data_IF_666912069241
#
_entry.id   IF_666912069241
#
_cell.length_a   1.000
_cell.length_b   1.000
_cell.length_c   1.000
_cell.angle_alpha   90.00
_cell.angle_beta   90.00
_cell.angle_gamma   90.00
#
_symmetry.space_group_name_H-M   'P 1'
#
loop_
_entity.id
_entity.type
_entity.pdbx_description
1 polymer ?
#
# COMPACT_ATOMS: atom_id res chain seq x y z
N UNK A 1 -12.75 -12.76 13.77
CA UNK A 1 -11.50 -12.49 14.58
C UNK A 1 -11.41 -11.00 15.31
N UNK A 2 -11.42 -11.12 16.96
CA UNK A 2 -11.84 -9.97 17.67
C UNK A 2 -11.24 -8.67 17.23
N UNK A 3 -10.17 -9.43 17.41
CA UNK A 3 -8.82 -8.08 17.17
C UNK A 3 -9.15 -7.16 16.38
N UNK A 4 -9.39 -7.70 14.67
CA UNK A 4 -9.65 -7.17 13.79
C UNK A 4 -10.63 -6.49 13.54
N UNK A 5 -11.82 -7.16 14.15
CA UNK A 5 -13.04 -6.07 14.29
C UNK A 5 -12.48 -4.98 14.91
N UNK A 6 -12.10 -4.90 16.09
CA UNK A 6 -12.28 -3.93 17.01
C UNK A 6 -10.77 -2.66 16.25
N UNK A 7 -10.10 -2.92 15.86
CA UNK A 7 -9.03 -2.51 15.07
C UNK A 7 -9.87 -1.39 13.39
N UNK A 8 -10.97 -2.24 13.08
CA UNK A 8 -11.35 -1.62 11.88
C UNK A 8 -12.15 -0.99 12.46
N UNK A 9 -13.04 -0.83 13.68
CA UNK A 9 -14.10 0.02 15.02
C UNK A 9 -13.14 1.56 14.74
N UNK A 10 -11.90 1.22 15.73
CA UNK A 10 -10.71 2.25 15.78
C UNK A 10 -10.26 2.94 14.34
N UNK A 11 -10.14 2.58 13.55
CA UNK A 11 -9.81 3.09 12.02
C UNK A 11 -11.12 3.57 11.43
N UNK A 12 -12.08 3.16 11.47
CA UNK A 12 -13.33 3.98 11.27
C UNK A 12 -13.33 5.03 11.70
N UNK A 13 -13.16 5.23 13.27
CA UNK A 13 -13.69 6.08 14.38
C UNK A 13 -12.44 7.02 13.71
N UNK A 14 -11.11 6.99 13.84
CA UNK A 14 -9.85 7.94 13.11
C UNK A 14 -10.34 8.58 11.62
N UNK A 15 -11.32 7.88 11.09
CA UNK A 15 -11.71 8.88 9.82
C UNK A 15 -12.65 9.38 10.13
N UNK A 16 -13.06 9.59 10.74
CA UNK A 16 -13.95 10.69 11.58
C UNK A 16 -14.92 10.72 9.95
N UNK A 17 -15.63 10.18 10.07
CA UNK A 17 -16.92 10.11 8.76
C UNK A 17 -16.57 10.42 7.15
N UNK A 18 -15.31 10.82 7.28
CA UNK A 18 -14.75 11.21 5.60
C UNK A 18 -14.99 9.68 5.04
N UNK A 19 -14.73 10.49 3.31
CA UNK A 19 -15.14 9.35 2.39
C UNK A 19 -13.82 8.16 2.36
N UNK A 20 -13.84 6.74 2.15
CA UNK A 20 -13.02 5.91 2.27
C UNK A 20 -13.45 4.39 1.49
N UNK A 21 -12.11 4.27 0.67
CA UNK A 21 -12.60 3.53 0.42
C UNK A 21 -12.36 1.93 1.29
N UNK A 22 -12.97 0.57 0.88
CA UNK A 22 -12.50 -0.91 1.11
C UNK A 22 -11.20 -0.95 1.16
N UNK A 23 -9.99 -0.74 0.40
CA UNK A 23 -9.08 -1.03 0.53
C UNK A 23 -7.91 0.09 1.35
N UNK A 24 -8.42 1.33 1.51
CA UNK A 24 -7.92 2.67 1.86
C UNK A 24 -7.52 2.21 3.93
N UNK A 25 -9.10 1.84 4.08
CA UNK A 25 -9.54 1.56 5.45
C UNK A 25 -8.78 -0.21 5.76
N UNK A 26 -8.33 -1.10 5.03
CA UNK A 26 -8.12 -2.11 5.57
C UNK A 26 -6.44 -1.99 5.13
N UNK A 27 -5.94 -1.20 4.23
CA UNK A 27 -4.55 -0.67 4.60
C UNK A 27 -4.43 -0.05 6.30
N UNK A 28 -5.52 1.51 6.26
CA UNK A 28 -5.14 1.57 7.91
C UNK A 28 -4.81 0.33 8.52
N UNK A 29 -6.05 -0.30 8.34
CA UNK A 29 -6.13 -1.28 10.03
C UNK A 29 -4.89 -2.04 9.95
N UNK A 30 -4.28 -3.10 8.64
CA UNK A 30 -2.94 -3.46 8.57
C UNK A 30 -1.66 -2.56 9.40
N UNK A 31 -1.42 -1.39 8.99
CA UNK A 31 -0.63 -1.04 9.54
C UNK A 31 -0.97 -0.62 11.03
N UNK A 32 -1.93 -0.34 11.75
CA UNK A 32 -2.25 -0.47 13.18
C UNK A 32 -1.57 -1.58 13.74
N UNK A 33 -2.45 -2.90 13.09
CA UNK A 33 -2.19 -4.12 13.58
C UNK A 33 -0.58 -4.73 13.54
N UNK A 34 0.15 -3.89 12.57
CA UNK A 34 1.58 -4.15 12.54
C UNK A 34 2.15 -3.53 13.37
N UNK A 35 1.82 -2.06 14.04
CA UNK A 35 2.33 -1.25 15.01
C UNK A 35 2.05 -2.19 16.77
N UNK A 36 1.02 -3.01 16.64
CA UNK A 36 0.09 -3.03 18.03
C UNK A 36 1.23 -4.78 17.87
N UNK A 37 1.49 -5.21 16.95
CA UNK A 37 1.65 -6.79 16.80
C UNK A 37 2.92 -6.78 15.62
N UNK A 38 3.96 -6.29 16.33
CA UNK A 38 5.55 -5.84 16.09
C UNK A 38 6.24 -7.41 15.24
N UNK A 39 6.55 -7.11 14.10
CA UNK A 39 6.95 -8.41 13.28
C UNK A 39 8.11 -7.51 13.18
N UNK A 40 9.65 -8.76 13.00
CA UNK A 40 11.04 -8.83 12.79
C UNK A 40 10.94 -7.79 11.53
N UNK A 41 10.03 -7.95 10.16
CA UNK A 41 9.78 -7.11 8.92
C UNK A 41 8.28 -7.40 8.26
N UNK A 42 7.52 -6.78 8.05
CA UNK A 42 7.03 -6.50 7.15
C UNK A 42 6.66 -6.18 5.87
N UNK A 43 6.29 -7.47 5.20
CA UNK A 43 5.56 -6.95 3.60
C UNK A 43 4.32 -6.80 2.99
N UNK A 44 4.86 -5.30 2.58
CA UNK A 44 3.57 -4.71 1.86
C UNK A 44 3.04 -4.92 0.39
N UNK A 45 2.59 -5.81 0.23
CA UNK A 45 1.78 -5.90 -1.09
C UNK A 45 1.28 -4.43 -1.72
N UNK A 46 1.32 -3.67 -2.96
CA UNK A 46 1.12 -2.81 -3.74
C UNK A 46 -0.45 -3.21 -3.77
N UNK A 47 -1.63 -3.06 -4.16
CA UNK A 47 -2.61 -3.41 -4.13
C UNK A 47 -2.76 -3.05 -5.89
N UNK A 48 -2.64 -1.37 -6.15
CA UNK A 48 -2.68 -1.41 -7.53
C UNK A 48 -1.77 0.03 -8.17
N UNK A 49 -0.91 -0.38 -9.05
CA UNK A 49 0.16 0.84 -9.39
C UNK A 49 1.43 0.53 -8.82
N UNK A 50 1.37 1.29 -8.09
CA UNK A 50 2.37 2.21 -6.73
C UNK A 50 2.51 3.22 -6.63
N UNK A 51 2.32 4.42 -7.60
CA UNK A 51 2.43 5.84 -6.83
C UNK A 51 1.27 6.65 -6.01
N UNK A 52 -0.33 5.87 -6.73
CA UNK A 52 -1.00 6.58 -5.25
C UNK A 52 -2.13 5.12 -5.16
N UNK A 53 -1.39 4.23 -4.56
CA UNK A 53 -1.50 2.95 -3.95
C UNK A 53 -1.55 3.47 -2.34
N UNK A 54 -2.56 3.04 -1.55
CA UNK A 54 -2.88 3.39 -0.14
C UNK A 54 -2.03 2.87 0.40
N UNK A 55 -0.88 1.88 0.34
CA UNK A 55 0.21 1.46 0.95
C UNK A 55 1.18 2.28 0.68
N UNK A 56 1.93 3.52 -0.20
CA UNK A 56 2.50 4.29 -0.37
C UNK A 56 2.44 5.37 0.66
N UNK A 57 2.10 5.05 1.79
CA UNK A 57 2.54 6.08 2.70
C UNK A 57 4.06 5.86 3.51
N UNK A 58 4.23 4.67 4.00
CA UNK A 58 5.91 4.67 3.99
C UNK A 58 7.25 5.29 3.48
N UNK A 59 7.58 6.46 4.21
CA UNK A 59 8.42 7.12 3.98
C UNK A 59 9.77 6.98 3.33
N UNK A 60 10.02 5.75 4.29
CA UNK A 60 11.57 4.93 4.70
C UNK A 60 11.57 3.41 4.47
N UNK A 61 11.02 2.71 3.14
CA UNK A 61 11.15 1.53 3.16
C UNK A 61 12.46 0.87 3.41
N UNK A 62 12.33 -0.34 4.12
CA UNK A 62 13.90 -0.94 3.94
C UNK A 62 14.57 -1.60 2.46
N UNK A 63 13.56 -1.96 1.60
CA UNK A 63 13.55 -2.47 0.28
C UNK A 63 12.27 -2.15 -0.52
N UNK A 64 12.43 -1.69 -1.26
CA UNK A 64 11.36 -1.19 -2.45
C UNK A 64 11.51 -2.73 -3.39
N UNK A 65 10.45 -3.12 -3.63
CA UNK A 65 10.49 -4.76 -4.93
C UNK A 65 9.55 -4.27 -5.87
N UNK A 66 10.06 -4.01 -7.31
CA UNK A 66 9.02 -4.03 -8.47
C UNK A 66 9.56 -5.44 -9.24
N UNK A 67 8.27 -6.04 -9.05
CA UNK A 67 7.80 -7.29 -9.52
C UNK A 67 8.14 -7.02 -11.42
N UNK A 68 8.52 -8.12 -12.52
CA UNK A 68 8.36 -8.31 -13.51
C UNK A 68 7.33 -7.04 -14.23
N UNK A 69 7.19 -6.14 -15.30
CA UNK A 69 6.06 -5.26 -15.62
C UNK A 69 5.68 -6.31 -17.02
N UNK A 70 4.29 -5.73 -16.73
CA UNK A 70 3.60 -6.55 -18.13
C UNK A 70 2.13 -5.77 -18.55
N UNK A 71 1.92 -5.76 -19.86
CA UNK A 71 0.59 -5.17 -19.69
C UNK A 71 -0.68 -5.66 -19.04
N UNK A 72 -1.05 -5.24 -18.03
CA UNK A 72 -1.86 -5.03 -16.79
C UNK A 72 -2.83 -3.76 -16.37
N UNK A 73 -3.97 -4.15 -15.66
CA UNK A 73 -4.82 -3.16 -15.22
C UNK A 73 -5.13 -1.66 -16.48
N UNK A 74 -5.15 -2.15 -17.93
CA UNK A 74 -4.30 -1.12 -18.54
C UNK A 74 -5.60 0.32 -18.38
N UNK A 75 -6.87 -0.16 -17.76
CA UNK A 75 -7.96 1.14 -18.35
C UNK A 75 -7.63 1.94 -16.50
N UNK A 76 -6.50 1.57 -15.76
CA UNK A 76 -5.69 2.32 -14.45
C UNK A 76 -4.83 2.60 -14.89
N UNK A 77 -3.66 1.90 -15.26
CA UNK A 77 -2.38 1.95 -15.69
C UNK A 77 -1.57 2.63 -16.54
N UNK A 78 -2.64 2.73 -17.91
CA UNK A 78 -2.76 3.34 -19.16
C UNK A 78 -2.29 1.69 -19.72
N UNK A 79 -2.15 1.87 -21.32
CA UNK A 79 -2.19 0.76 -22.67
C UNK A 79 -0.47 1.08 -23.09
N UNK A 80 0.43 1.42 -22.01
CA UNK A 80 1.77 1.06 -22.68
C UNK A 80 2.81 0.99 -21.15
N UNK A 81 3.25 -0.79 -21.04
CA UNK A 81 4.23 -0.66 -20.51
C UNK A 81 5.22 0.03 -19.88
N UNK A 82 5.51 1.41 -20.34
CA UNK A 82 6.17 1.80 -19.59
C UNK A 82 5.14 3.19 -18.46
N UNK A 83 4.51 3.25 -19.03
CA UNK A 83 3.02 4.03 -17.92
C UNK A 83 2.62 3.27 -16.75
N UNK A 84 2.88 2.02 -17.19
CA UNK A 84 2.49 0.84 -15.69
C UNK A 84 3.87 0.75 -15.17
N UNK A 85 4.87 0.95 -15.46
CA UNK A 85 6.43 0.81 -15.25
C UNK A 85 6.28 2.44 -14.03
N UNK A 86 6.02 3.77 -14.69
CA UNK A 86 6.23 4.88 -13.61
C UNK A 86 5.10 4.45 -12.81
N UNK A 87 3.98 4.41 -12.69
CA UNK A 87 3.15 4.00 -11.61
C UNK A 87 3.63 2.97 -10.67
N UNK A 88 4.10 2.37 -11.09
CA UNK A 88 4.97 0.81 -9.99
C UNK A 88 6.18 1.26 -9.66
N UNK A 89 7.36 2.20 -10.63
CA UNK A 89 8.06 2.67 -9.55
C UNK A 89 7.59 3.82 -8.55
N UNK A 90 6.68 4.38 -8.79
CA UNK A 90 5.93 5.30 -7.63
C UNK A 90 6.44 4.63 -5.93
N UNK A 91 6.65 3.53 -5.85
CA UNK A 91 7.42 2.78 -4.60
C UNK A 91 8.76 3.13 -4.05
N UNK A 92 9.62 3.76 -5.14
CA UNK A 92 11.43 4.16 -4.76
C UNK A 92 10.82 5.18 -3.75
N UNK A 93 11.47 5.06 -3.34
CA UNK A 93 12.01 5.81 -1.73
C UNK A 93 13.44 6.57 -1.94
N UNK A 94 13.62 7.88 -2.36
CA UNK A 94 15.38 8.22 -2.19
C UNK A 94 16.04 7.84 -0.95
N UNK A 95 17.50 6.95 -1.31
CA UNK A 95 17.90 6.77 -0.15
C UNK A 95 17.54 5.23 0.02
N UNK A 96 16.90 4.58 -0.34
CA UNK A 96 16.19 3.37 -0.18
C UNK A 96 16.43 2.31 -1.01
N UNK A 97 17.06 1.19 -1.32
CA UNK A 97 17.18 0.31 -2.16
C UNK A 97 16.02 -0.28 -2.58
N UNK A 98 16.32 -0.50 -4.15
CA UNK A 98 15.29 -1.21 -5.15
C UNK A 98 15.34 -2.16 -5.77
N UNK A 99 14.96 -3.58 -5.82
CA UNK A 99 15.10 -4.66 -6.66
C UNK A 99 13.89 -4.63 -7.04
#
# INVERSE_FOLDING_TARGET
>A
DQVFAEAIARVAAANDGQKITVFEILTAVTFLLFAEHPAEAAIIEVGLGGRFDATNVIARPAVSVIMPVSMDHEAYLGDRVELIAAEKAGIIKPGCPVV
#
